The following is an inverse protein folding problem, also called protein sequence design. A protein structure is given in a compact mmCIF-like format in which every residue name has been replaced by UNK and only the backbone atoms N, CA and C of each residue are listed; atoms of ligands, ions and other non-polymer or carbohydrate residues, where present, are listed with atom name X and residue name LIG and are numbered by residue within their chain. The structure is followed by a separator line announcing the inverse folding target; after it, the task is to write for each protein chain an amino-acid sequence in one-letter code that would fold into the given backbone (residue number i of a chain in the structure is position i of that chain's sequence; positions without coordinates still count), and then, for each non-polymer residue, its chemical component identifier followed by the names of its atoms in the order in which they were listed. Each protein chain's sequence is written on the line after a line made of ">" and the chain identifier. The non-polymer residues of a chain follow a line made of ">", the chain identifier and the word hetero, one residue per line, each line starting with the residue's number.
data_IF_785465612180
#
_entry.id   IF_785465612180
#
_cell.length_a   1.000
_cell.length_b   1.000
_cell.length_c   1.000
_cell.angle_alpha   90.00
_cell.angle_beta   90.00
_cell.angle_gamma   90.00
#
_symmetry.space_group_name_H-M   'P 1'
#
loop_
_entity.id
_entity.type
_entity.pdbx_description
1 polymer ?
#
# COMPACT_ATOMS: atom_id res chain seq x y z
N UNK A 1 -36.31 -1.12 -15.43
CA UNK A 1 -35.91 -2.23 -14.33
C UNK A 1 -34.58 -2.12 -14.47
N UNK A 2 -33.45 -1.36 -13.48
CA UNK A 2 -31.86 -1.37 -13.46
C UNK A 2 -31.57 -2.15 -12.59
N UNK A 3 -30.70 -3.59 -13.47
CA UNK A 3 -30.05 -4.30 -12.60
C UNK A 3 -28.98 -3.22 -11.62
N UNK A 4 -29.32 -3.85 -9.87
CA UNK A 4 -28.16 -3.23 -9.23
C UNK A 4 -26.79 -3.76 -9.37
N UNK A 5 -25.84 -2.51 -9.49
CA UNK A 5 -24.37 -2.93 -10.08
C UNK A 5 -24.13 -3.45 -8.52
N UNK A 6 -24.02 -5.16 -8.42
CA UNK A 6 -23.32 -5.43 -7.82
C UNK A 6 -21.77 -5.37 -7.30
N UNK A 7 -20.55 -5.28 -6.58
CA UNK A 7 -19.19 -4.89 -6.27
C UNK A 7 -19.06 -5.80 -5.24
N UNK A 8 -17.88 -6.58 -5.35
CA UNK A 8 -17.12 -7.50 -3.74
C UNK A 8 -15.56 -6.36 -3.93
N UNK A 9 -15.93 -5.98 -2.30
CA UNK A 9 -14.35 -5.15 -2.08
C UNK A 9 -13.55 -6.65 -1.51
N UNK A 10 -12.12 -6.80 -1.66
CA UNK A 10 -11.10 -7.11 -1.17
C UNK A 10 -10.26 -6.28 -0.76
N UNK A 11 -9.93 -6.84 0.70
CA UNK A 11 -9.29 -6.08 1.54
C UNK A 11 -7.86 -6.96 1.80
N UNK A 12 -6.27 -6.35 1.71
CA UNK A 12 -4.86 -6.75 2.39
C UNK A 12 -4.28 -5.99 2.45
N UNK A 13 -3.74 -6.18 3.70
CA UNK A 13 -2.65 -5.64 4.35
C UNK A 13 -1.08 -4.86 3.30
N UNK A 14 -1.27 -3.52 3.99
CA UNK A 14 -0.13 -2.84 2.76
C UNK A 14 1.04 -3.12 3.56
N UNK A 15 2.11 -4.40 3.65
CA UNK A 15 3.09 -4.32 4.42
C UNK A 15 4.48 -4.96 3.62
N UNK A 16 5.53 -4.75 4.55
CA UNK A 16 6.70 -5.30 3.59
C UNK A 16 6.67 -6.73 2.67
N UNK A 17 5.78 -7.07 3.20
CA UNK A 17 5.16 -8.54 2.66
C UNK A 17 4.09 -8.80 1.69
N UNK A 18 3.65 -7.47 1.34
CA UNK A 18 2.21 -7.33 0.38
C UNK A 18 2.94 -7.61 -0.99
N UNK A 19 1.76 -8.74 -1.35
CA UNK A 19 1.92 -9.28 -2.83
C UNK A 19 0.58 -8.86 -3.65
N UNK A 20 0.80 -8.41 -4.22
CA UNK A 20 -0.81 -8.09 -5.33
C UNK A 20 -0.96 -9.43 -5.58
N UNK A 21 -2.20 -10.15 -5.65
CA UNK A 21 -2.49 -11.49 -6.70
C UNK A 21 -1.94 -10.84 -8.06
N UNK A 22 -2.04 -11.95 -8.90
CA UNK A 22 -1.65 -11.93 -10.64
C UNK A 22 -2.54 -10.68 -11.63
N UNK A 23 -3.88 -11.42 -10.90
CA UNK A 23 -4.68 -10.77 -11.86
C UNK A 23 -5.40 -9.22 -11.57
N UNK A 24 -4.43 -8.77 -10.08
CA UNK A 24 -4.61 -7.13 -9.17
C UNK A 24 -3.56 -6.56 -10.53
N UNK A 25 -4.92 -5.55 -11.66
CA UNK A 25 -4.75 -4.55 -12.47
C UNK A 25 -3.32 -3.51 -12.25
N UNK A 26 -2.19 -4.06 -13.00
CA UNK A 26 -0.65 -3.30 -12.62
C UNK A 26 -1.19 -2.40 -12.71
N UNK A 27 -1.63 -0.91 -13.13
CA UNK A 27 -1.97 0.43 -13.08
C UNK A 27 -1.96 0.34 -11.64
N UNK A 28 -2.34 -0.01 -10.65
CA UNK A 28 -2.60 0.29 -9.11
C UNK A 28 -1.04 0.55 -8.68
N UNK A 29 -0.23 1.57 -8.25
CA UNK A 29 0.78 2.58 -7.91
C UNK A 29 1.24 1.12 -6.70
N UNK A 30 0.45 1.15 -5.58
CA UNK A 30 1.09 0.32 -4.78
C UNK A 30 1.17 -1.34 -5.15
N UNK A 31 0.59 -1.91 -6.45
CA UNK A 31 0.65 -3.51 -6.91
C UNK A 31 2.02 -3.02 -7.91
N UNK A 32 2.36 -2.37 -7.88
CA UNK A 32 3.51 -2.26 -9.35
C UNK A 32 4.67 -1.66 -8.13
N UNK A 33 4.98 -1.38 -7.13
CA UNK A 33 5.87 -1.25 -5.83
C UNK A 33 6.48 -2.46 -5.39
N UNK A 34 5.40 -3.48 -5.25
CA UNK A 34 5.30 -5.12 -4.64
C UNK A 34 5.40 -6.37 -5.99
N UNK A 35 6.12 -5.81 -6.99
CA UNK A 35 6.58 -6.73 -8.18
C UNK A 35 8.15 -6.70 -8.30
N UNK A 36 8.69 -8.53 -9.04
CA UNK A 36 10.09 -8.09 -9.46
C UNK A 36 10.86 -8.67 -8.36
N UNK A 37 12.20 -8.44 -8.41
CA UNK A 37 13.42 -9.04 -7.34
C UNK A 37 13.11 -7.79 -6.07
N UNK A 38 12.71 -7.08 -6.30
CA UNK A 38 13.48 -5.65 -5.46
C UNK A 38 11.46 -5.41 -4.76
N UNK A 39 10.64 -6.02 -4.80
CA UNK A 39 9.68 -6.32 -4.02
C UNK A 39 9.63 -5.66 -2.87
N UNK A 40 10.43 -6.21 -1.80
CA UNK A 40 10.64 -6.17 -0.09
C UNK A 40 11.16 -4.85 -0.04
N UNK A 41 12.30 -4.61 -0.78
CA UNK A 41 12.88 -3.58 -0.78
C UNK A 41 12.15 -2.43 -1.18
N UNK A 42 11.58 -2.09 -2.35
CA UNK A 42 10.85 -1.22 -2.86
C UNK A 42 9.35 -0.78 -1.49
N UNK A 43 9.01 -1.76 -1.37
CA UNK A 43 7.60 -1.91 0.22
C UNK A 43 8.41 -0.97 1.07
N UNK A 44 9.78 -1.34 1.90
CA UNK A 44 10.31 -1.57 3.41
C UNK A 44 10.21 0.57 2.96
N UNK A 45 10.99 0.82 1.23
CA UNK A 45 11.58 2.35 1.11
C UNK A 45 10.14 3.04 1.21
N UNK A 46 8.86 2.87 0.26
CA UNK A 46 7.39 3.05 0.50
C UNK A 46 7.10 3.51 2.13
N UNK A 47 6.90 2.27 3.05
CA UNK A 47 6.25 2.47 4.18
C UNK A 47 7.29 3.21 5.26
N UNK A 48 8.71 3.09 4.71
CA UNK A 48 9.77 4.56 5.97
C UNK A 48 9.33 5.40 5.01
N UNK A 49 8.82 6.30 3.96
CA UNK A 49 8.49 7.39 3.46
C UNK A 49 7.37 7.92 4.28
N UNK A 50 6.11 7.09 4.23
CA UNK A 50 5.34 7.11 4.55
C UNK A 50 5.17 7.55 6.30
N UNK A 51 5.73 6.72 6.93
CA UNK A 51 6.42 6.85 8.01
C UNK A 51 7.15 7.98 8.98
N UNK A 52 7.82 8.77 8.04
CA UNK A 52 8.93 9.76 7.88
C UNK A 52 7.69 10.99 7.67
N UNK A 53 6.97 10.77 6.75
CA UNK A 53 5.80 12.23 6.14
C UNK A 53 4.84 12.24 7.39
N UNK A 54 4.38 11.07 8.01
CA UNK A 54 3.44 10.94 9.07
C UNK A 54 4.13 12.25 10.36
N UNK A 55 5.76 11.54 10.99
CA UNK A 55 6.33 12.03 12.01
C UNK A 55 6.50 13.67 12.18
N UNK A 56 6.59 13.66 10.34
CA UNK A 56 6.81 15.18 10.06
C UNK A 56 5.52 15.96 9.99
N UNK A 57 4.55 15.36 10.01
CA UNK A 57 3.29 16.58 10.17
C UNK A 57 2.50 16.27 11.38
N UNK A 58 2.98 15.06 12.06
CA UNK A 58 2.17 14.83 13.62
C UNK A 58 3.47 15.11 14.64
N UNK A 59 4.09 15.49 15.04
CA UNK A 59 5.40 15.67 15.53
C UNK A 59 4.82 16.20 17.17
N UNK A 60 4.02 16.95 17.27
CA UNK A 60 3.48 17.26 18.62
C UNK A 60 3.00 16.13 19.44
N UNK A 61 2.85 15.21 19.19
CA UNK A 61 2.54 13.37 19.56
C UNK A 61 3.47 12.25 19.68
N UNK A 62 4.48 12.71 19.22
CA UNK A 62 5.41 11.72 18.78
C UNK A 62 6.62 11.94 19.27
N UNK A 63 6.92 11.23 20.78
CA UNK A 63 8.50 11.73 21.28
C UNK A 63 9.10 10.77 20.82
N UNK A 64 9.09 9.99 19.87
CA UNK A 64 10.08 9.20 18.89
C UNK A 64 10.40 9.82 17.06
N UNK A 65 9.84 10.92 17.37
CA UNK A 65 10.17 11.11 15.71
C UNK A 65 11.50 11.28 15.55
#
# INVERSE_FOLDING_TARGET
>A
MSQAFTFTLKRSCFDENYNPSENTRTTTNFANLARGEKRQENLRNTLGMINNRFNALASWDNPKA
#
